data_IF_203637480312
#
_entry.id   IF_203637480312
#
_cell.length_a   1.000
_cell.length_b   1.000
_cell.length_c   1.000
_cell.angle_alpha   90.00
_cell.angle_beta   90.00
_cell.angle_gamma   90.00
#
_symmetry.space_group_name_H-M   'P 1'
#
loop_
_entity.id
_entity.type
_entity.pdbx_description
1 polymer ?
#
# COMPACT_ATOMS: atom_id res chain seq x y z
N UNK A 1 27.09 -16.74 -19.13
CA UNK A 1 25.90 -15.87 -18.63
C UNK A 1 27.40 -15.39 -17.27
N UNK A 2 27.67 -14.34 -17.50
CA UNK A 2 28.93 -13.51 -16.74
C UNK A 2 28.49 -13.25 -15.23
N UNK A 3 29.46 -13.75 -14.47
CA UNK A 3 29.06 -13.63 -12.96
C UNK A 3 28.40 -12.34 -12.76
N UNK A 4 29.44 -10.98 -13.25
CA UNK A 4 28.72 -9.96 -12.75
C UNK A 4 27.13 -9.99 -13.02
N UNK A 5 27.10 -10.30 -14.80
CA UNK A 5 25.19 -9.93 -15.73
C UNK A 5 24.87 -10.72 -14.66
N UNK A 6 24.81 -11.89 -13.88
CA UNK A 6 23.88 -12.73 -12.68
C UNK A 6 23.73 -11.88 -11.52
N UNK A 7 24.51 -11.20 -11.17
CA UNK A 7 24.18 -10.09 -10.25
C UNK A 7 23.24 -8.94 -9.93
N UNK A 8 23.59 -8.46 -11.42
CA UNK A 8 22.71 -7.10 -11.87
C UNK A 8 21.34 -7.51 -12.16
N UNK A 9 21.07 -8.49 -12.59
CA UNK A 9 20.11 -8.84 -13.23
C UNK A 9 19.09 -9.62 -11.74
N UNK A 10 19.49 -10.08 -10.60
CA UNK A 10 18.92 -10.43 -9.50
C UNK A 10 18.77 -9.01 -8.24
N UNK A 11 19.44 -8.39 -8.64
CA UNK A 11 19.60 -7.02 -8.42
C UNK A 11 18.04 -5.96 -8.65
N UNK A 12 18.18 -6.06 -10.37
CA UNK A 12 17.13 -5.25 -11.27
C UNK A 12 15.65 -5.96 -10.51
N UNK A 13 15.60 -7.24 -10.31
CA UNK A 13 14.18 -8.14 -9.55
C UNK A 13 14.02 -7.60 -8.30
N UNK A 14 15.18 -7.61 -7.42
CA UNK A 14 14.98 -6.85 -5.98
C UNK A 14 14.45 -5.88 -6.08
N UNK A 15 14.49 -4.79 -6.26
CA UNK A 15 14.64 -3.68 -7.03
C UNK A 15 13.38 -2.99 -6.87
N UNK A 16 12.87 -3.97 -8.47
CA UNK A 16 11.60 -3.95 -9.00
C UNK A 16 10.47 -4.48 -8.20
N UNK A 17 10.58 -5.97 -7.41
CA UNK A 17 10.00 -6.24 -6.10
C UNK A 17 9.83 -5.18 -4.92
N UNK A 18 10.85 -4.16 -5.06
CA UNK A 18 10.77 -3.96 -3.34
C UNK A 18 10.01 -2.19 -4.04
N UNK A 19 9.99 -1.81 -5.43
CA UNK A 19 9.42 -0.94 -5.81
C UNK A 19 7.58 -1.07 -6.00
N UNK A 20 7.49 -2.48 -6.49
CA UNK A 20 5.93 -2.49 -7.00
C UNK A 20 5.60 -2.80 -5.32
N UNK A 21 5.86 -3.61 -4.33
CA UNK A 21 5.46 -4.00 -3.32
C UNK A 21 4.94 -2.76 -2.37
N UNK A 22 6.33 -1.55 -2.27
CA UNK A 22 6.13 -0.18 -1.59
C UNK A 22 5.19 0.87 -2.60
N UNK A 23 4.48 0.49 -3.69
CA UNK A 23 3.57 1.59 -4.29
C UNK A 23 2.18 1.11 -4.60
N UNK A 24 1.77 -0.28 -3.86
CA UNK A 24 0.39 -0.75 -4.31
C UNK A 24 -0.60 -0.62 -3.00
N UNK A 25 0.13 -0.24 -1.93
CA UNK A 25 -0.97 0.09 -0.49
C UNK A 25 -0.45 1.84 -0.24
N UNK A 26 -1.58 2.32 -0.95
CA UNK A 26 -2.18 4.19 -0.17
C UNK A 26 -2.82 3.82 1.10
N UNK A 27 -2.24 5.29 2.27
CA UNK A 27 -3.05 5.06 2.98
C UNK A 27 -3.84 6.28 2.71
N UNK A 28 -5.39 6.34 2.51
CA UNK A 28 -6.07 7.55 2.25
C UNK A 28 -6.40 8.38 3.64
N UNK A 29 -5.58 10.04 3.70
CA UNK A 29 -6.42 10.56 4.71
C UNK A 29 -6.53 12.18 3.59
N UNK A 30 -7.73 12.26 4.20
CA UNK A 30 -8.78 13.64 3.64
C UNK A 30 -8.54 13.72 2.05
N UNK A 31 -9.33 12.43 1.68
CA UNK A 31 -9.36 12.40 0.01
C UNK A 31 -7.82 12.31 -0.42
N UNK A 32 -7.22 12.05 0.21
CA UNK A 32 -5.50 12.02 -0.80
C UNK A 32 -5.28 10.72 -0.36
N UNK A 33 -4.76 9.91 -1.15
CA UNK A 33 -3.41 9.05 -0.40
C UNK A 33 -1.99 9.08 -0.26
N UNK A 34 -1.42 8.68 0.55
CA UNK A 34 -0.29 9.24 1.12
C UNK A 34 0.79 9.03 0.24
N UNK A 35 1.86 10.27 -0.09
CA UNK A 35 3.05 9.74 -1.09
C UNK A 35 2.19 9.83 -2.96
N UNK A 36 1.08 10.27 -2.88
CA UNK A 36 0.49 10.59 -4.46
C UNK A 36 -0.15 12.14 -4.05
N UNK A 37 -0.19 13.04 -5.26
CA UNK A 37 -0.71 14.40 -5.43
C UNK A 37 -1.97 13.77 -6.12
N UNK A 38 -2.86 12.81 -5.55
CA UNK A 38 -3.94 12.25 -6.63
C UNK A 38 -5.24 12.49 -5.65
N UNK A 39 -5.79 13.74 -5.91
CA UNK A 39 -7.32 13.80 -4.86
C UNK A 39 -8.50 12.40 -5.66
N UNK A 40 -8.88 11.76 -4.68
CA UNK A 40 -9.99 10.65 -4.34
C UNK A 40 -11.00 11.06 -5.15
N UNK A 41 -11.88 10.64 -6.05
CA UNK A 41 -13.28 11.35 -5.67
C UNK A 41 -14.36 11.52 -4.73
N UNK A 42 -14.97 11.61 -4.54
CA UNK A 42 -15.59 11.95 -3.15
C UNK A 42 -16.68 10.61 -3.14
N UNK A 43 -16.72 9.91 -4.26
CA UNK A 43 -17.57 8.67 -4.28
C UNK A 43 -16.35 7.51 -3.96
N UNK A 44 -15.39 7.35 -4.51
CA UNK A 44 -14.58 6.67 -4.02
C UNK A 44 -13.72 6.30 -2.40
N UNK A 45 -13.54 8.23 -2.16
CA UNK A 45 -12.94 8.09 -0.33
C UNK A 45 -14.48 8.27 0.34
N UNK A 46 -15.86 8.03 0.22
CA UNK A 46 -16.84 8.05 0.57
C UNK A 46 -17.14 5.89 0.87
N UNK A 47 -16.80 5.49 -0.08
CA UNK A 47 -17.00 3.63 -0.38
C UNK A 47 -16.03 3.69 0.83
N UNK A 48 -14.54 3.89 0.88
CA UNK A 48 -13.64 3.69 2.27
C UNK A 48 -14.37 3.98 3.10
N UNK A 49 -15.00 4.79 3.52
CA UNK A 49 -15.18 5.06 5.08
C UNK A 49 -16.57 4.31 5.24
N UNK A 50 -17.12 4.62 4.46
CA UNK A 50 -18.68 3.56 4.84
C UNK A 50 -18.45 2.25 5.44
N UNK A 51 -18.34 1.40 3.91
CA UNK A 51 -18.49 -0.13 4.03
C UNK A 51 -16.76 -0.73 4.02
N UNK A 52 -16.01 -0.34 3.37
CA UNK A 52 -14.91 -0.84 2.74
C UNK A 52 -13.75 -0.16 3.04
N UNK A 53 -13.13 -0.28 4.24
CA UNK A 53 -11.95 0.21 5.13
C UNK A 53 -10.67 0.12 4.34
N UNK A 54 -10.71 -0.82 3.07
CA UNK A 54 -9.90 -1.49 1.86
C UNK A 54 -10.66 -1.85 1.27
N UNK A 55 -10.14 -0.82 0.24
CA UNK A 55 -10.48 -0.98 -1.16
C UNK A 55 -9.16 -1.19 -3.23
N UNK A 56 -9.55 -1.75 -3.19
CA UNK A 56 -8.96 -1.64 -4.73
C UNK A 56 -9.32 -0.66 -5.86
N UNK A 57 -8.45 -0.22 -6.15
CA UNK A 57 -9.04 1.13 -7.31
C UNK A 57 -8.47 0.03 -8.19
N UNK A 58 -9.39 -0.02 -9.32
CA UNK A 58 -9.22 -0.75 -10.33
C UNK A 58 -8.65 -0.29 -11.39
N UNK A 59 -9.04 1.05 -11.78
CA UNK A 59 -7.68 1.58 -12.61
C UNK A 59 -6.73 2.16 -12.50
N UNK A 60 -6.04 1.76 -11.16
CA UNK A 60 -4.54 2.04 -11.03
C UNK A 60 -4.07 0.74 -10.69
N UNK A 61 -4.72 -0.14 -10.03
CA UNK A 61 -4.31 -1.86 -9.12
C UNK A 61 -4.26 -1.20 -7.77
N UNK A 62 -4.02 0.25 -7.29
CA UNK A 62 -3.85 0.31 -6.13
C UNK A 62 -4.70 0.13 -4.89
N UNK A 63 -4.37 -0.66 -3.78
CA UNK A 63 -4.75 -0.69 -2.62
C UNK A 63 -4.97 0.72 -2.00
N UNK A 64 -5.96 0.86 -1.54
CA UNK A 64 -6.52 2.19 -0.80
C UNK A 64 -6.80 1.86 0.68
N UNK A 65 -6.37 2.34 1.61
CA UNK A 65 -6.85 1.54 3.33
C UNK A 65 -6.97 2.97 3.94
N UNK A 66 -8.20 3.19 4.66
CA UNK A 66 -8.56 4.20 5.70
C UNK A 66 -7.18 4.38 6.63
N UNK A 67 -6.82 5.78 6.40
CA UNK A 67 -5.87 6.48 7.59
C UNK A 67 -5.98 5.73 9.26
N UNK A 68 -7.47 5.95 9.58
CA UNK A 68 -8.27 5.30 10.77
C UNK A 68 -7.73 3.86 11.06
N UNK A 69 -8.47 2.96 9.77
CA UNK A 69 -7.96 1.47 10.22
C UNK A 69 -6.51 1.22 9.64
N UNK A 70 -6.06 1.91 8.58
CA UNK A 70 -4.17 1.44 9.10
C UNK A 70 -3.44 1.51 10.61
N UNK A 71 -3.86 2.57 11.22
CA UNK A 71 -3.66 3.00 12.97
C UNK A 71 -3.83 1.50 13.70
N UNK A 72 -5.27 1.10 13.85
CA UNK A 72 -6.12 0.44 14.46
C UNK A 72 -5.04 -1.59 13.97
N UNK A 73 -5.06 -1.76 12.54
CA UNK A 73 -4.12 -2.35 12.43
C UNK A 73 -2.70 -2.61 13.20
N UNK A 74 -2.48 -0.88 12.75
CA UNK A 74 -0.99 -1.59 13.57
C UNK A 74 -1.01 -1.93 15.12
N UNK A 75 -1.98 -1.38 15.54
CA UNK A 75 -2.09 -1.59 17.28
C UNK A 75 -1.97 -2.60 17.11
N UNK A 76 -3.49 -3.31 16.90
CA UNK A 76 -3.34 -5.11 17.07
C UNK A 76 -2.57 -5.95 16.58
N UNK A 77 -1.46 -5.80 15.85
CA UNK A 77 -0.41 -6.64 15.40
C UNK A 77 0.56 -6.37 16.13
N UNK A 78 0.87 -5.48 16.79
CA UNK A 78 1.63 -5.21 18.01
C UNK A 78 1.27 -5.78 19.02
N UNK A 79 0.04 -6.12 19.27
CA UNK A 79 -0.71 -6.77 20.70
C UNK A 79 -0.53 -8.55 20.48
N UNK A 80 -0.09 -8.87 19.29
CA UNK A 80 -0.32 -10.19 19.05
C UNK A 80 1.14 -10.75 18.95
N UNK A 81 1.83 -9.89 18.47
CA UNK A 81 3.12 -9.88 18.46
C UNK A 81 3.67 -10.02 20.30
N UNK A 82 3.20 -9.30 20.82
CA UNK A 82 3.83 -9.16 22.40
C UNK A 82 3.49 -10.40 22.94
N UNK A 83 1.69 -11.07 22.93
CA UNK A 83 1.34 -12.20 23.42
C UNK A 83 2.40 -13.43 23.15
N UNK A 84 3.13 -13.59 21.85
CA UNK A 84 3.66 -14.44 21.78
C UNK A 84 5.35 -13.98 22.42
#
# INVERSE_FOLDING_TARGET
MNIINKYLLIYYFYNIKNNLFNKIIFVVKNEIPKDTNIILSPQIYLNILKKKKIIINELSGYILIDYQYSIYLKKKIKKKINKL
#
